data_IF_569851161276
#
_entry.id   IF_569851161276
#
_cell.length_a   1.000
_cell.length_b   1.000
_cell.length_c   1.000
_cell.angle_alpha   90.00
_cell.angle_beta   90.00
_cell.angle_gamma   90.00
#
_symmetry.space_group_name_H-M   'P 1'
#
loop_
_entity.id
_entity.type
_entity.pdbx_description
1 polymer ?
#
# COMPACT_ATOMS: atom_id res chain seq x y z
N UNK A 1 -13.44 1.16 -4.55
CA UNK A 1 -14.55 2.38 -3.64
C UNK A 1 -16.02 1.39 -2.72
N UNK A 2 -16.92 1.04 -3.45
CA UNK A 2 -18.43 1.02 -2.54
C UNK A 2 -18.37 -0.49 -2.11
N UNK A 3 -17.14 -1.39 -2.22
CA UNK A 3 -17.13 -2.45 -1.39
C UNK A 3 -16.46 -2.06 0.37
N UNK A 4 -15.80 -0.84 0.29
CA UNK A 4 -15.38 -0.63 1.74
C UNK A 4 -16.67 0.04 2.27
N UNK A 5 -17.25 0.31 1.90
CA UNK A 5 -18.69 1.05 2.54
C UNK A 5 -19.13 0.05 3.67
N UNK A 6 -18.62 -1.47 3.17
CA UNK A 6 -19.36 -2.52 4.50
C UNK A 6 -17.13 -3.02 5.16
N UNK A 7 -16.79 -2.08 5.10
CA UNK A 7 -15.24 -2.76 5.94
C UNK A 7 -15.53 -2.72 7.30
N UNK A 8 -15.92 -2.35 7.95
CA UNK A 8 -16.46 -2.26 9.51
C UNK A 8 -17.18 -3.05 9.75
N UNK A 9 -18.03 -4.07 9.03
CA UNK A 9 -18.81 -4.66 9.17
C UNK A 9 -18.70 -6.04 9.61
N UNK A 10 -17.27 -6.72 8.90
CA UNK A 10 -16.81 -7.75 8.33
C UNK A 10 -15.19 -7.89 8.86
N UNK A 11 -15.20 -8.99 9.94
CA UNK A 11 -13.64 -9.41 10.25
C UNK A 11 -12.82 -10.40 8.73
N UNK A 12 -13.35 -10.81 8.04
CA UNK A 12 -12.64 -10.94 7.09
C UNK A 12 -13.44 -10.29 5.91
N UNK A 13 -12.68 -9.85 4.87
CA UNK A 13 -12.85 -9.01 4.06
C UNK A 13 -12.03 -8.94 2.82
N UNK A 14 -12.19 -9.91 1.78
CA UNK A 14 -10.97 -9.67 0.79
C UNK A 14 -9.87 -10.48 1.21
N UNK A 15 -8.81 -9.84 0.85
CA UNK A 15 -7.34 -10.62 1.63
C UNK A 15 -6.97 -9.86 2.36
N UNK A 16 -7.46 -8.65 3.12
CA UNK A 16 -7.47 -8.40 4.78
C UNK A 16 -7.02 -8.98 5.51
N UNK A 17 -7.02 -10.27 5.61
CA UNK A 17 -5.69 -11.33 6.44
C UNK A 17 -4.44 -10.92 6.45
N UNK A 18 -3.88 -11.01 5.03
CA UNK A 18 -2.85 -10.29 5.36
C UNK A 18 -2.18 -9.18 6.07
N UNK A 19 -2.89 -8.08 6.74
CA UNK A 19 -2.59 -7.06 7.08
C UNK A 19 -3.17 -7.15 8.93
N UNK A 20 -4.29 -7.79 8.97
CA UNK A 20 -4.98 -8.29 10.12
C UNK A 20 -4.42 -9.13 10.56
N UNK A 21 -4.45 -10.60 10.23
CA UNK A 21 -4.76 -12.09 10.66
C UNK A 21 -5.76 -12.55 10.26
N UNK A 22 -5.91 -14.10 10.43
CA UNK A 22 -7.25 -14.81 10.04
C UNK A 22 -8.59 -14.76 10.94
N UNK A 23 -7.47 -14.52 12.08
CA UNK A 23 -8.57 -14.30 13.64
C UNK A 23 -8.19 -12.88 14.07
N UNK A 24 -7.53 -11.80 13.64
CA UNK A 24 -7.39 -10.03 13.89
C UNK A 24 -6.17 -10.85 14.90
N UNK A 25 -5.32 -11.81 14.65
CA UNK A 25 -3.82 -12.15 15.79
C UNK A 25 -3.01 -11.21 15.62
N UNK A 26 -3.10 -9.84 14.84
CA UNK A 26 -2.65 -8.29 14.90
C UNK A 26 -3.01 -7.44 15.94
N UNK A 27 -4.25 -7.84 16.10
CA UNK A 27 -5.29 -6.74 16.99
C UNK A 27 -5.37 -5.56 16.26
N UNK A 28 -5.52 -5.60 15.33
CA UNK A 28 -6.24 -4.36 14.22
C UNK A 28 -7.23 -4.79 13.45
N UNK A 29 -8.72 -4.12 13.74
CA UNK A 29 -9.77 -4.28 13.15
C UNK A 29 -9.42 -3.61 11.70
N UNK A 30 -10.49 -4.15 10.70
CA UNK A 30 -10.44 -3.34 9.54
C UNK A 30 -11.16 -2.20 9.70
N UNK A 31 -10.78 -1.14 9.17
CA UNK A 31 -11.81 -0.04 9.36
C UNK A 31 -11.76 0.35 7.53
N UNK A 32 -12.45 1.66 7.48
CA UNK A 32 -12.41 2.45 6.15
C UNK A 32 -11.22 3.01 5.92
N UNK A 33 -10.38 3.46 6.69
CA UNK A 33 -9.21 4.24 6.31
C UNK A 33 -8.04 3.23 5.56
N UNK A 34 -8.20 1.96 6.42
CA UNK A 34 -6.96 0.81 5.89
C UNK A 34 -7.97 0.02 4.57
N UNK A 35 -9.16 0.62 4.09
CA UNK A 35 -9.79 -0.29 2.50
C UNK A 35 -9.62 0.91 1.97
N UNK A 36 -10.21 2.15 1.85
CA UNK A 36 -10.05 2.84 1.29
C UNK A 36 -9.50 4.14 1.57
N UNK A 37 -8.32 4.36 1.46
CA UNK A 37 -7.35 5.43 2.46
C UNK A 37 -8.01 6.72 1.94
N UNK A 38 -7.74 7.79 2.44
CA UNK A 38 -7.92 9.36 2.36
C UNK A 38 -6.79 9.63 1.63
N UNK A 39 -6.77 10.44 0.61
CA UNK A 39 -5.38 11.29 -0.38
C UNK A 39 -4.69 11.41 0.85
N UNK A 40 -4.58 12.49 1.92
CA UNK A 40 -4.10 13.07 2.99
C UNK A 40 -3.68 11.80 3.51
N UNK A 41 -3.95 10.57 4.21
CA UNK A 41 -3.33 9.15 4.60
C UNK A 41 -2.78 8.84 3.75
N UNK A 42 -2.78 8.65 2.09
CA UNK A 42 -1.70 8.35 1.50
C UNK A 42 -0.58 8.94 0.87
N UNK A 43 -0.45 10.36 1.31
CA UNK A 43 0.23 11.36 0.95
C UNK A 43 1.27 11.22 2.35
N UNK A 44 0.78 11.35 3.69
CA UNK A 44 1.07 11.75 5.24
C UNK A 44 2.26 10.26 5.10
N UNK A 45 1.43 8.71 4.93
CA UNK A 45 2.44 7.27 5.02
C UNK A 45 3.58 7.66 3.52
N UNK A 46 3.16 8.14 2.88
CA UNK A 46 4.12 8.15 1.74
C UNK A 46 5.54 8.66 1.96
N UNK A 47 5.19 10.52 2.21
CA UNK A 47 6.19 11.24 2.91
C UNK A 47 6.90 10.37 3.99
N UNK A 48 6.44 9.81 5.06
CA UNK A 48 7.24 9.44 6.24
C UNK A 48 7.90 8.03 5.71
N UNK A 49 6.99 7.18 4.82
CA UNK A 49 8.18 6.16 4.18
C UNK A 49 9.56 6.68 3.17
N UNK A 50 9.51 7.72 2.33
CA UNK A 50 10.35 8.23 1.57
C UNK A 50 11.54 9.08 2.84
N UNK A 51 11.40 9.82 3.60
CA UNK A 51 12.04 9.97 4.91
C UNK A 51 12.66 9.18 5.41
N UNK A 52 12.12 7.46 5.95
CA UNK A 52 12.85 6.62 6.36
C UNK A 52 13.64 6.04 5.62
N UNK A 53 13.20 5.69 4.33
CA UNK A 53 14.19 4.89 3.68
C UNK A 53 15.16 5.55 2.34
N UNK A 54 14.97 7.22 2.54
CA UNK A 54 15.44 8.15 1.40
C UNK A 54 15.41 7.60 0.15
N UNK A 55 14.45 6.75 -0.15
CA UNK A 55 14.39 6.73 -1.49
C UNK A 55 14.57 7.52 -2.29
N UNK A 56 14.73 7.50 -3.80
CA UNK A 56 14.91 8.41 -4.62
C UNK A 56 13.86 8.20 -5.95
N UNK A 57 12.87 7.27 -5.82
CA UNK A 57 12.24 6.73 -7.16
C UNK A 57 10.91 6.68 -6.25
N UNK A 58 9.74 6.88 -6.44
CA UNK A 58 8.60 6.67 -5.93
C UNK A 58 7.70 5.69 -7.51
N UNK A 59 7.19 4.94 -7.10
CA UNK A 59 6.79 3.99 -8.31
C UNK A 59 4.83 3.89 -7.60
N UNK A 60 4.12 4.33 -8.73
CA UNK A 60 2.43 3.95 -8.38
C UNK A 60 1.89 3.28 -9.18
N UNK A 61 1.03 2.28 -8.64
CA UNK A 61 0.11 1.35 -9.31
C UNK A 61 -1.09 2.03 -8.33
N UNK A 62 -2.00 1.92 -9.91
CA UNK A 62 -3.60 2.14 -8.78
C UNK A 62 -4.66 1.86 -10.41
N UNK A 63 -5.50 1.57 -10.03
CA UNK A 63 -6.29 0.80 -10.70
C UNK A 63 -7.59 1.72 -11.39
N UNK A 64 -7.39 3.18 -10.86
CA UNK A 64 -8.41 4.48 -11.06
C UNK A 64 -7.23 5.76 -11.09
N UNK A 65 -7.43 6.29 -10.33
CA UNK A 65 -6.66 7.55 -9.81
C UNK A 65 -5.23 7.42 -9.10
N UNK A 66 -4.50 7.84 -10.34
CA UNK A 66 -2.81 7.92 -9.63
C UNK A 66 -2.24 8.89 -8.74
N UNK A 67 -3.17 10.22 -8.53
CA UNK A 67 -2.76 11.26 -7.79
C UNK A 67 -1.34 11.52 -8.46
N UNK A 68 -0.76 11.85 -9.46
CA UNK A 68 0.22 12.38 -9.71
C UNK A 68 0.55 13.54 -9.64
N UNK A 69 0.03 14.77 -9.93
CA UNK A 69 -0.06 15.97 -9.43
C UNK A 69 0.23 16.21 -8.04
N UNK A 70 -0.48 15.74 -7.16
CA UNK A 70 -0.69 15.82 -5.81
C UNK A 70 0.74 15.30 -5.25
N UNK A 71 1.14 13.81 -6.10
CA UNK A 71 2.31 13.59 -5.09
C UNK A 71 3.82 14.72 -5.87
N UNK A 72 3.71 15.19 -7.12
CA UNK A 72 4.62 15.89 -7.41
C UNK A 72 4.56 17.35 -6.70
N UNK A 73 3.87 17.63 -6.47
CA UNK A 73 3.43 18.99 -5.54
C UNK A 73 4.51 18.86 -4.31
N UNK A 74 3.93 17.79 -3.98
CA UNK A 74 4.08 17.65 -2.34
C UNK A 74 5.54 17.58 -2.06
N UNK A 75 6.02 16.14 -3.47
CA UNK A 75 7.10 15.38 -3.09
C UNK A 75 8.50 16.01 -3.68
N UNK A 76 8.38 16.57 -5.11
CA UNK A 76 9.31 16.59 -6.27
C UNK A 76 10.38 17.39 -6.02
N UNK A 77 9.80 18.74 -5.59
CA UNK A 77 11.01 19.98 -5.50
C UNK A 77 11.51 19.66 -3.81
N UNK A 78 11.10 18.87 -3.07
CA UNK A 78 11.01 18.41 -1.69
C UNK A 78 11.86 17.70 -0.66
N UNK A 79 12.12 16.59 -1.88
CA UNK A 79 12.94 15.48 -1.93
C UNK A 79 13.59 15.21 -2.71
N UNK A 80 13.44 15.67 -3.73
CA UNK A 80 14.11 15.06 -5.16
C UNK A 80 14.15 14.15 -5.67
N UNK A 81 12.60 13.58 -5.67
CA UNK A 81 12.46 12.26 -5.80
C UNK A 81 11.84 11.90 -7.20
N UNK A 82 11.92 11.31 -8.30
CA UNK A 82 11.59 11.13 -9.19
C UNK A 82 9.77 10.05 -9.16
N UNK A 83 8.99 10.21 -9.32
CA UNK A 83 7.70 9.91 -9.59
C UNK A 83 7.14 8.95 -10.87
N UNK A 84 7.23 8.03 -10.74
CA UNK A 84 6.52 7.24 -11.90
C UNK A 84 5.64 6.28 -11.88
N UNK A 85 5.22 5.81 -13.15
CA UNK A 85 3.82 4.94 -13.14
C UNK A 85 4.18 4.50 -14.52
N UNK A 86 3.44 3.18 -14.41
CA UNK A 86 3.49 2.75 -15.79
C UNK A 86 2.45 3.05 -17.02
N UNK A 87 2.91 3.60 -18.27
CA UNK A 87 1.92 4.21 -19.10
C UNK A 87 1.82 3.17 -20.15
N UNK A 88 0.65 2.55 -20.48
CA UNK A 88 -0.18 1.38 -21.16
C UNK A 88 0.18 2.10 -22.43
N UNK A 89 0.67 0.29 -23.00
CA UNK A 89 0.24 1.12 -24.72
C UNK A 89 -1.24 1.01 -24.80
N UNK A 90 -1.94 1.96 -25.99
CA UNK A 90 -3.41 1.61 -26.70
C UNK A 90 -3.15 0.10 -26.99
N UNK A 91 -2.48 -0.91 -27.47
CA UNK A 91 -2.75 -2.12 -27.53
C UNK A 91 -2.27 -3.47 -26.79
N UNK A 92 -1.85 -2.61 -25.36
CA UNK A 92 -2.14 -3.20 -24.45
C UNK A 92 -3.37 -3.64 -23.97
N UNK A 93 -3.79 -4.68 -23.09
CA UNK A 93 -4.73 -5.28 -22.47
C UNK A 93 -4.54 -4.15 -20.78
N UNK A 94 -5.79 -4.13 -20.29
CA UNK A 94 -5.22 -4.00 -19.18
C UNK A 94 -5.04 -5.04 -18.06
N UNK A 95 -4.70 -6.39 -18.18
CA UNK A 95 -4.27 -7.26 -17.48
C UNK A 95 -3.06 -7.14 -17.80
N UNK A 96 -2.55 -7.25 -19.14
CA UNK A 96 -1.00 -7.24 -19.16
C UNK A 96 -0.14 -6.19 -18.49
N UNK A 97 -0.82 -4.86 -18.89
CA UNK A 97 -0.35 -3.66 -18.00
C UNK A 97 -0.39 -4.05 -16.11
N UNK A 98 -1.35 -4.76 -15.78
CA UNK A 98 -1.22 -5.21 -14.31
C UNK A 98 -0.23 -5.80 -14.17
N UNK A 99 0.11 -6.74 -14.86
CA UNK A 99 1.53 -7.78 -14.74
C UNK A 99 2.26 -6.84 -14.46
N UNK A 100 2.73 -5.80 -15.11
CA UNK A 100 3.87 -5.26 -14.47
C UNK A 100 3.54 -4.27 -13.65
N UNK A 101 2.65 -3.75 -13.12
CA UNK A 101 2.15 -2.84 -12.09
C UNK A 101 2.41 -4.03 -10.90
N UNK A 102 2.24 -5.69 -10.70
CA UNK A 102 2.52 -6.69 -9.76
C UNK A 102 3.76 -6.62 -9.87
N UNK A 103 4.39 -6.86 -11.03
CA UNK A 103 5.86 -6.97 -10.67
C UNK A 103 6.91 -5.81 -10.22
N UNK A 104 6.46 -4.95 -10.84
CA UNK A 104 7.42 -3.71 -9.99
C UNK A 104 7.16 -3.62 -8.18
N UNK A 105 5.72 -3.51 -8.21
CA UNK A 105 5.46 -3.85 -6.40
C UNK A 105 5.97 -4.89 -5.91
N UNK A 106 6.01 -6.11 -6.65
CA UNK A 106 6.56 -7.29 -6.14
C UNK A 106 8.76 -7.13 -5.80
N UNK A 107 9.66 -6.64 -6.41
CA UNK A 107 10.55 -6.08 -6.40
C UNK A 107 11.25 -5.23 -5.96
N UNK A 108 10.08 -4.25 -5.73
CA UNK A 108 10.48 -3.24 -5.02
C UNK A 108 11.03 -2.76 -3.63
N UNK A 109 12.24 -1.65 -3.20
CA UNK A 109 12.90 -2.24 -2.08
C UNK A 109 11.86 -2.08 -0.58
N UNK A 110 10.89 -0.67 -0.83
CA UNK A 110 9.94 -1.17 0.47
C UNK A 110 8.24 -0.97 -0.23
N UNK A 111 7.52 -1.24 0.09
CA UNK A 111 5.77 -1.46 -0.60
C UNK A 111 5.03 -0.53 0.50
N UNK A 112 4.21 0.62 -0.03
CA UNK A 112 3.42 0.70 1.13
C UNK A 112 1.66 -0.14 0.20
N UNK A 113 0.93 -0.79 0.58
CA UNK A 113 -0.09 -1.51 -0.34
C UNK A 113 -1.33 -1.59 0.07
N UNK A 114 -2.67 -1.74 -0.42
CA UNK A 114 -4.00 -1.69 0.35
C UNK A 114 -4.29 -2.78 0.76
N UNK A 115 -4.84 -3.24 2.24
CA UNK A 115 -4.65 -4.21 2.48
C UNK A 115 -5.73 -5.17 2.16
N UNK A 116 -7.01 -4.90 1.97
CA UNK A 116 -8.17 -5.82 1.49
C UNK A 116 -7.68 -6.21 0.12
N UNK A 117 -6.82 -5.80 -0.68
CA UNK A 117 -6.70 -5.97 -2.15
C UNK A 117 -6.09 -6.98 -2.62
N UNK A 118 -6.78 -8.05 -3.57
CA UNK A 118 -6.44 -9.19 -3.80
C UNK A 118 -4.92 -8.90 -4.78
N UNK A 119 -5.28 -8.00 -5.31
CA UNK A 119 -3.92 -7.34 -5.97
C UNK A 119 -2.82 -6.98 -5.52
N UNK A 120 -2.61 -6.16 -4.39
CA UNK A 120 -1.71 -6.16 -3.35
C UNK A 120 -1.35 -7.95 -2.64
N UNK A 121 -1.89 -8.29 -2.36
CA UNK A 121 -2.04 -9.57 -2.04
C UNK A 121 -1.26 -10.63 -2.70
N UNK A 122 -1.32 -10.26 -3.85
CA UNK A 122 -0.02 -11.17 -4.99
C UNK A 122 1.56 -10.40 -4.67
N UNK A 123 1.51 -9.14 -4.75
CA UNK A 123 2.78 -8.75 -4.26
C UNK A 123 3.59 -8.55 -3.17
N UNK A 124 2.44 -8.67 -1.91
CA UNK A 124 2.87 -9.14 -0.60
C UNK A 124 3.41 -10.51 -0.54
N UNK A 125 2.54 -11.27 -1.26
CA UNK A 125 3.14 -13.05 -1.15
C UNK A 125 4.32 -12.99 -1.56
N UNK A 126 4.68 -12.65 -2.54
CA UNK A 126 5.96 -12.28 -3.47
C UNK A 126 7.66 -12.39 -3.19
N UNK A 127 6.39 -10.46 -2.06
CA UNK A 127 7.57 -9.99 -1.24
C UNK A 127 8.09 -10.47 0.11
N UNK A 128 7.30 -11.47 0.77
CA UNK A 128 7.76 -11.85 1.97
C UNK A 128 8.34 -13.27 1.72
N UNK A 129 8.13 -13.82 0.46
CA UNK A 129 9.23 -15.16 -0.14
C UNK A 129 10.41 -14.39 -0.23
N UNK A 130 11.15 -13.33 -0.64
CA UNK A 130 11.91 -12.17 -0.90
C UNK A 130 11.90 -11.84 0.59
N UNK A 131 11.53 -11.99 1.14
CA UNK A 131 12.38 -11.25 2.79
C UNK A 131 11.69 -9.46 2.80
N UNK A 132 11.08 -9.15 1.72
CA UNK A 132 10.96 -8.02 1.24
C UNK A 132 9.88 -6.82 2.13
N UNK A 133 9.86 -5.75 3.44
CA UNK A 133 9.19 -5.42 4.22
C UNK A 133 7.73 -4.59 3.11
N UNK A 134 6.85 -4.79 3.81
CA UNK A 134 5.64 -4.44 3.35
C UNK A 134 4.80 -3.77 4.18
N UNK A 135 4.86 -2.28 4.36
CA UNK A 135 3.50 -1.74 4.95
C UNK A 135 2.27 -1.52 4.13
N UNK A 136 0.87 -1.19 4.82
CA UNK A 136 -0.36 -0.92 4.80
C UNK A 136 -0.82 0.29 4.93
N UNK A 137 -1.61 0.75 4.08
CA UNK A 137 -2.13 2.30 3.79
C UNK A 137 -3.26 2.09 5.63
N UNK A 138 -3.29 2.73 6.09
CA UNK A 138 -4.11 3.17 7.26
C UNK A 138 -3.79 2.34 8.35
N UNK A 139 -2.40 1.94 8.39
CA UNK A 139 -1.61 1.57 9.32
C UNK A 139 -0.50 1.42 9.69
N UNK A 140 -0.41 1.97 11.26
CA UNK A 140 1.03 2.69 11.69
C UNK A 140 1.86 1.30 12.25
N UNK A 141 2.84 1.08 12.09
CA UNK A 141 3.54 0.05 12.30
C UNK A 141 4.25 0.58 13.84
N UNK A 142 4.28 1.71 13.84
CA UNK A 142 4.77 2.17 15.37
C UNK A 142 4.04 1.65 16.28
N UNK A 143 2.75 1.70 15.94
CA UNK A 143 1.74 1.65 17.26
C UNK A 143 1.78 0.35 17.50
N UNK A 144 2.22 -0.90 16.80
CA UNK A 144 2.09 -2.61 16.52
C UNK A 144 2.83 -2.97 17.65
N UNK A 145 4.55 -1.84 17.78
CA UNK A 145 5.80 -2.54 18.49
C UNK A 145 5.35 -1.98 19.70
N UNK A 146 4.96 -0.81 20.16
CA UNK A 146 4.47 -0.23 21.13
C UNK A 146 3.57 -1.42 22.22
N UNK A 147 2.20 -1.43 21.37
CA UNK A 147 1.61 -2.33 22.16
C UNK A 147 2.20 -4.25 22.23
N UNK A 148 2.94 -4.83 21.41
CA UNK A 148 4.07 -5.64 21.74
C UNK A 148 5.09 -5.69 23.07
N UNK A 149 5.39 -4.35 22.81
CA UNK A 149 6.31 -4.61 24.65
C UNK A 149 5.64 -4.12 25.54
N UNK A 150 4.28 -3.30 25.79
CA UNK A 150 3.53 -3.60 27.14
C UNK A 150 2.86 -4.63 27.62
N UNK A 151 2.88 -5.69 26.52
CA UNK A 151 2.69 -7.19 26.95
C UNK A 151 3.33 -8.33 27.12
N UNK A 152 4.89 -7.83 27.36
CA UNK A 152 6.06 -8.12 28.00
C UNK A 152 6.39 -7.13 29.18
#
# INVERSE_FOLDING_TARGET
ERACTYANEKSNFFASAQCLGYNLEKGIKLTNDICYPSEDNILNQTENMIQKTKSTVLYIAADGNHMLDKYQERFMKKYNIKIIKYERSSSQSEGEAAHIDLYILSIAKNAIVNCPSTFSAFAKRQRDRLEKSTDFWGIENDKLMNEQKSDL
#
